data_IF_056836991697
#
_entry.id   IF_056836991697
#
_cell.length_a   1.000
_cell.length_b   1.000
_cell.length_c   1.000
_cell.angle_alpha   90.00
_cell.angle_beta   90.00
_cell.angle_gamma   90.00
#
_symmetry.space_group_name_H-M   'P 1'
#
loop_
_entity.id
_entity.type
_entity.pdbx_description
1 polymer ?
#
# COMPACT_ATOMS: atom_id res chain seq x y z
N UNK A 1 11.36 12.54 -3.14
CA UNK A 1 12.10 12.83 -1.58
C UNK A 1 12.66 14.13 -0.67
N UNK A 2 13.18 14.91 -1.51
CA UNK A 2 13.73 16.16 -0.87
C UNK A 2 12.69 17.01 -0.27
N UNK A 3 11.55 17.17 -0.63
CA UNK A 3 10.23 17.83 -0.12
C UNK A 3 9.79 17.52 1.00
N UNK A 4 9.91 15.89 1.25
CA UNK A 4 9.11 14.97 1.82
C UNK A 4 10.45 14.86 3.00
N UNK A 5 11.33 14.38 3.03
CA UNK A 5 12.29 14.38 3.89
C UNK A 5 13.20 15.62 4.36
N UNK A 6 13.46 16.82 3.78
CA UNK A 6 14.12 17.89 4.37
C UNK A 6 13.12 19.21 4.97
N UNK A 7 11.90 19.17 4.16
CA UNK A 7 10.48 20.32 4.27
C UNK A 7 9.93 19.92 5.52
N UNK A 8 9.13 18.46 4.75
CA UNK A 8 7.95 17.80 5.95
C UNK A 8 8.33 16.90 6.75
N UNK A 9 9.85 16.47 7.09
CA UNK A 9 10.72 15.74 7.96
C UNK A 9 9.76 14.40 8.04
N UNK A 10 9.70 13.48 7.08
CA UNK A 10 9.14 12.01 6.75
C UNK A 10 9.79 11.14 7.82
N UNK A 11 9.56 10.59 8.52
CA UNK A 11 10.31 9.63 9.16
C UNK A 11 10.75 8.18 8.85
N UNK A 12 9.67 7.63 7.70
CA UNK A 12 10.75 6.57 6.97
C UNK A 12 10.24 5.43 7.96
N UNK A 13 9.47 4.59 8.42
CA UNK A 13 9.58 4.01 9.71
C UNK A 13 10.30 2.55 8.87
N UNK A 14 9.84 2.23 7.27
CA UNK A 14 10.90 1.04 6.92
C UNK A 14 12.18 1.30 6.37
N UNK A 15 12.75 2.71 6.39
CA UNK A 15 13.70 2.80 6.09
C UNK A 15 14.51 2.60 7.52
N UNK A 16 13.98 2.85 8.69
CA UNK A 16 14.72 2.66 10.25
C UNK A 16 14.94 1.31 10.15
N UNK A 17 13.77 0.76 10.24
CA UNK A 17 14.01 -0.75 10.38
C UNK A 17 15.70 -1.13 9.60
N UNK A 18 15.64 -0.94 8.41
CA UNK A 18 16.83 -0.97 7.42
C UNK A 18 18.16 -1.12 8.04
N UNK A 19 17.87 0.59 8.31
CA UNK A 19 19.17 1.10 9.11
C UNK A 19 19.55 0.89 10.27
N UNK A 20 18.72 0.24 10.95
CA UNK A 20 19.02 -0.22 12.35
C UNK A 20 19.79 -1.60 12.68
N UNK A 21 19.55 -2.55 11.22
CA UNK A 21 19.71 -4.04 10.88
C UNK A 21 21.32 -3.93 10.07
N UNK A 22 21.04 -2.36 9.39
CA UNK A 22 22.76 -2.03 9.23
C UNK A 22 23.54 -1.64 9.49
N UNK A 23 23.50 -1.56 10.83
CA UNK A 23 24.56 -1.82 12.49
C UNK A 23 24.51 -0.18 12.67
N UNK A 24 23.64 0.43 12.28
CA UNK A 24 23.77 1.86 12.65
C UNK A 24 23.82 2.33 13.82
N UNK A 25 24.65 3.11 14.51
CA UNK A 25 25.07 3.28 15.99
C UNK A 25 24.26 4.22 16.80
N UNK A 26 22.92 3.85 17.54
CA UNK A 26 22.93 4.39 18.63
C UNK A 26 23.90 4.39 19.55
N UNK A 27 24.66 5.71 19.36
CA UNK A 27 25.86 5.63 20.44
C UNK A 27 25.69 4.75 21.93
N UNK A 28 26.45 4.19 22.17
CA UNK A 28 26.80 3.34 23.48
C UNK A 28 25.69 2.23 23.72
N UNK A 29 24.55 1.29 22.79
CA UNK A 29 23.71 0.18 22.91
C UNK A 29 24.16 -0.72 22.10
N UNK A 30 24.20 -2.04 22.76
CA UNK A 30 24.53 -3.42 22.27
C UNK A 30 24.02 -3.26 20.92
N UNK A 31 24.92 -4.05 20.00
CA UNK A 31 24.81 -4.36 18.77
C UNK A 31 23.20 -4.91 18.88
N UNK A 32 21.96 -4.71 17.67
CA UNK A 32 20.86 -4.63 17.91
C UNK A 32 20.70 -6.68 17.78
N UNK A 33 21.68 -7.64 17.20
CA UNK A 33 21.77 -9.05 17.42
C UNK A 33 22.31 -9.61 18.56
N UNK A 34 22.80 -9.08 19.62
CA UNK A 34 23.10 -9.47 20.56
C UNK A 34 22.09 -8.95 21.83
N UNK A 35 20.92 -8.52 21.31
CA UNK A 35 19.91 -8.16 22.36
C UNK A 35 19.01 -9.19 22.80
N UNK A 36 19.09 -9.85 23.57
CA UNK A 36 17.83 -10.95 24.04
C UNK A 36 16.92 -10.69 23.72
N UNK A 37 16.04 -9.38 23.85
CA UNK A 37 14.71 -9.01 23.29
C UNK A 37 14.60 -8.89 22.27
N UNK A 38 16.03 -8.65 20.93
CA UNK A 38 15.97 -9.19 19.60
C UNK A 38 15.09 -10.71 19.52
N UNK A 39 16.02 -11.59 19.90
CA UNK A 39 15.81 -13.12 19.69
C UNK A 39 14.30 -12.97 20.48
N UNK A 40 14.12 -12.61 21.43
CA UNK A 40 12.75 -13.49 22.03
C UNK A 40 11.50 -12.86 20.69
N UNK A 41 11.65 -11.73 20.36
CA UNK A 41 10.53 -10.85 19.48
C UNK A 41 11.22 -12.23 17.94
N UNK A 42 11.86 -12.27 18.00
CA UNK A 42 12.19 -13.53 16.50
C UNK A 42 11.82 -14.50 16.76
N UNK A 43 11.53 -15.40 17.67
CA UNK A 43 11.50 -16.87 18.08
C UNK A 43 10.01 -16.36 18.35
N UNK A 44 9.37 -15.70 18.79
CA UNK A 44 7.89 -15.56 19.20
C UNK A 44 7.39 -15.64 17.41
N UNK A 45 7.44 -15.09 16.98
CA UNK A 45 7.51 -14.28 15.32
C UNK A 45 8.07 -16.04 14.40
N UNK A 46 8.60 -16.24 14.36
CA UNK A 46 9.41 -17.20 13.93
C UNK A 46 8.57 -18.42 14.15
N UNK A 47 8.71 -18.88 15.71
CA UNK A 47 8.31 -20.10 16.36
C UNK A 47 6.73 -20.26 16.11
N UNK A 48 6.29 -19.50 15.95
CA UNK A 48 4.70 -19.53 16.13
C UNK A 48 4.29 -19.69 14.41
N UNK A 49 4.90 -18.89 13.63
CA UNK A 49 4.55 -18.91 12.35
C UNK A 49 5.04 -20.91 11.47
N UNK A 50 6.39 -21.03 12.17
CA UNK A 50 6.98 -22.39 11.69
C UNK A 50 6.32 -23.37 12.19
N UNK A 51 5.70 -23.39 13.73
CA UNK A 51 4.72 -24.12 13.88
C UNK A 51 3.22 -24.29 13.46
N UNK A 52 2.58 -23.44 13.04
CA UNK A 52 1.38 -23.19 12.05
C UNK A 52 2.44 -23.73 10.49
N UNK A 53 3.05 -23.97 10.04
CA UNK A 53 3.79 -24.34 8.81
C UNK A 53 4.13 -25.81 8.87
N UNK A 54 4.25 -26.28 9.97
CA UNK A 54 4.29 -27.58 9.62
C UNK A 54 3.50 -28.70 10.62
N UNK A 55 2.14 -27.64 11.06
CA UNK A 55 0.61 -28.28 11.20
C UNK A 55 -0.04 -28.51 10.37
N UNK A 56 0.31 -27.63 9.05
CA UNK A 56 -0.54 -27.34 7.67
C UNK A 56 -0.52 -27.92 6.83
N UNK A 57 1.41 -28.13 6.56
CA UNK A 57 1.74 -29.19 5.58
C UNK A 57 1.48 -30.59 6.07
N UNK A 58 0.96 -31.10 7.33
CA UNK A 58 0.93 -32.42 7.61
C UNK A 58 2.61 -32.73 7.76
N UNK A 59 3.76 -32.07 7.89
CA UNK A 59 5.23 -32.89 8.15
C UNK A 59 4.94 -33.16 9.82
N UNK A 60 4.37 -32.56 10.25
CA UNK A 60 3.81 -33.46 12.15
C UNK A 60 2.72 -33.66 12.12
N UNK A 61 2.48 -35.20 12.12
CA UNK A 61 1.13 -35.56 12.63
C UNK A 61 0.64 -35.10 13.90
N UNK A 62 -1.12 -34.57 14.44
CA UNK A 62 -1.10 -34.65 15.61
C UNK A 62 -1.18 -33.17 16.65
N UNK A 63 -0.53 -32.01 15.71
CA UNK A 63 -0.34 -30.80 16.20
C UNK A 63 -1.86 -30.15 15.36
N UNK A 64 -1.88 -29.36 16.32
CA UNK A 64 -3.20 -28.05 16.30
C UNK A 64 -2.70 -26.40 16.04
N UNK A 65 -2.42 -26.53 14.66
CA UNK A 65 -1.60 -24.50 14.48
C UNK A 65 -2.63 -24.02 15.61
N UNK A 66 -1.58 -22.83 15.78
CA UNK A 66 -2.62 -21.97 16.70
C UNK A 66 -2.97 -20.80 15.69
N UNK A 67 -4.29 -20.75 15.90
CA UNK A 67 -5.29 -19.60 15.17
C UNK A 67 -4.71 -18.10 15.49
N UNK A 68 -4.45 -17.62 14.33
CA UNK A 68 -3.97 -16.14 14.64
C UNK A 68 -5.41 -15.53 13.76
N UNK A 69 -6.41 -16.04 13.19
CA UNK A 69 -7.45 -15.65 12.88
C UNK A 69 -8.68 -15.95 13.69
N UNK A 70 -9.66 -15.10 14.19
CA UNK A 70 -10.78 -15.11 14.49
C UNK A 70 -12.14 -14.06 13.97
N UNK A 71 -12.53 -14.93 13.25
CA UNK A 71 -13.93 -14.99 12.34
C UNK A 71 -15.17 -14.49 13.40
N UNK A 72 -16.07 -13.13 13.02
CA UNK A 72 -16.32 -12.75 13.49
C UNK A 72 -17.80 -13.18 13.34
N UNK A 73 -18.16 -14.07 12.24
CA UNK A 73 -19.31 -14.49 11.97
C UNK A 73 -19.99 -15.61 12.80
N UNK A 74 -18.98 -16.08 13.51
CA UNK A 74 -19.35 -17.57 14.45
C UNK A 74 -20.29 -16.16 15.75
N UNK A 75 -19.76 -15.56 16.33
CA UNK A 75 -19.59 -14.62 17.47
C UNK A 75 -21.24 -13.68 17.10
N UNK A 76 -21.32 -13.05 15.81
CA UNK A 76 -21.50 -11.72 15.07
C UNK A 76 -22.65 -11.63 14.16
N UNK A 77 -22.67 -13.10 13.43
CA UNK A 77 -23.33 -13.16 12.21
C UNK A 77 -24.86 -12.86 12.17
N UNK A 78 -25.60 -12.50 13.76
CA UNK A 78 -27.15 -12.65 14.16
C UNK A 78 -27.27 -11.44 14.58
N UNK A 79 -28.29 -10.78 14.54
CA UNK A 79 -28.87 -9.32 15.69
C UNK A 79 -28.08 -8.24 14.83
N UNK A 80 -28.49 -7.21 15.70
CA UNK A 80 -28.20 -5.87 15.28
C UNK A 80 -26.37 -5.86 14.63
N UNK A 81 -25.97 -6.78 14.73
CA UNK A 81 -24.10 -6.82 14.51
C UNK A 81 -24.06 -7.55 13.04
N UNK A 82 -25.53 -7.59 12.52
CA UNK A 82 -25.33 -8.89 10.99
C UNK A 82 -23.88 -8.20 10.27
N UNK A 83 -24.39 -7.10 10.23
CA UNK A 83 -22.92 -6.69 8.93
C UNK A 83 -21.76 -6.92 9.21
N UNK A 84 -21.15 -6.86 10.47
CA UNK A 84 -19.97 -7.43 11.03
C UNK A 84 -19.58 -8.74 10.55
N UNK A 85 -20.39 -9.85 10.18
CA UNK A 85 -20.03 -10.77 10.21
C UNK A 85 -18.66 -11.45 9.44
N UNK A 86 -18.99 -10.59 7.86
CA UNK A 86 -17.61 -10.71 7.23
C UNK A 86 -16.22 -10.24 7.76
N UNK A 87 -16.32 -9.60 9.18
CA UNK A 87 -15.40 -9.39 9.75
C UNK A 87 -14.55 -10.65 10.45
N UNK A 88 -12.56 -9.81 10.63
CA UNK A 88 -12.16 -10.97 11.28
C UNK A 88 -10.98 -9.92 11.80
N UNK A 89 -10.44 -10.56 13.08
CA UNK A 89 -9.27 -10.31 13.70
C UNK A 89 -8.18 -11.04 13.48
N UNK A 90 -6.73 -10.49 12.96
CA UNK A 90 -5.92 -11.17 12.36
C UNK A 90 -4.67 -11.07 13.21
N UNK A 91 -3.76 -11.46 13.34
CA UNK A 91 -2.43 -11.36 14.47
C UNK A 91 -1.44 -11.45 13.47
N UNK A 92 -1.02 -10.47 12.91
CA UNK A 92 0.12 -10.67 11.89
C UNK A 92 1.57 -9.73 12.71
N UNK A 93 2.19 -10.46 12.84
CA UNK A 93 3.66 -10.34 13.93
C UNK A 93 4.57 -8.92 12.98
N UNK A 94 4.58 -8.68 11.42
CA UNK A 94 5.44 -8.00 10.99
C UNK A 94 4.48 -6.46 11.39
N UNK A 95 2.73 -6.72 10.97
CA UNK A 95 2.33 -5.29 11.50
C UNK A 95 2.28 -4.51 12.34
N UNK A 96 2.19 -5.56 13.46
CA UNK A 96 2.09 -5.18 14.77
C UNK A 96 3.56 -4.34 15.18
N UNK A 97 4.49 -5.26 14.67
CA UNK A 97 5.85 -4.49 14.53
C UNK A 97 6.85 -3.17 14.17
N UNK A 98 5.64 -3.13 13.24
CA UNK A 98 6.00 -2.23 12.07
C UNK A 98 4.55 -0.78 12.67
N UNK A 99 3.67 -0.94 13.10
CA UNK A 99 2.46 -0.08 13.66
C UNK A 99 3.54 0.46 15.12
N UNK A 100 4.52 -0.14 15.80
CA UNK A 100 5.05 -0.01 17.04
C UNK A 100 5.87 1.44 16.27
N UNK A 101 6.88 1.16 15.88
CA UNK A 101 7.57 2.07 15.04
C UNK A 101 6.82 3.13 13.84
N UNK A 102 6.04 3.45 13.90
CA UNK A 102 4.85 4.21 13.45
C UNK A 102 4.45 5.82 14.39
N UNK A 103 4.30 6.31 13.91
CA UNK A 103 4.29 7.68 14.77
C UNK A 103 2.73 7.27 15.37
N UNK A 104 2.37 7.40 17.00
CA UNK A 104 1.13 7.06 17.34
C UNK A 104 -0.10 7.51 16.75
N UNK A 105 -0.22 9.12 16.24
CA UNK A 105 -1.04 9.83 16.34
C UNK A 105 -1.59 8.90 14.19
N UNK A 106 -0.43 8.45 13.53
CA UNK A 106 -1.05 7.74 12.41
C UNK A 106 -1.44 6.01 12.70
N UNK A 107 -0.50 5.41 13.63
CA UNK A 107 -1.05 4.10 13.61
C UNK A 107 -2.53 4.08 14.23
N UNK A 108 -2.94 4.64 15.15
CA UNK A 108 -3.94 5.09 16.04
C UNK A 108 -5.10 5.68 14.49
N UNK A 109 -5.15 6.43 13.52
CA UNK A 109 -5.84 6.91 12.45
C UNK A 109 -6.14 5.56 11.54
N UNK A 110 -5.18 4.65 11.27
CA UNK A 110 -5.05 3.88 10.56
C UNK A 110 -6.62 2.65 11.05
N UNK A 111 -6.40 2.22 12.43
CA UNK A 111 -7.20 1.50 12.48
C UNK A 111 -8.55 1.76 12.76
N UNK A 112 -8.48 3.49 13.59
CA UNK A 112 -9.56 4.16 13.86
C UNK A 112 -10.71 4.43 12.64
N UNK A 113 -9.97 4.89 11.67
CA UNK A 113 -10.78 4.77 10.16
C UNK A 113 -11.82 3.41 9.91
N UNK A 114 -11.08 2.48 10.25
CA UNK A 114 -11.34 1.31 9.43
C UNK A 114 -12.27 0.74 11.07
N UNK A 115 -12.17 1.18 11.58
CA UNK A 115 -13.84 0.97 13.10
C UNK A 115 -14.41 1.92 12.62
N UNK A 116 -14.56 3.25 11.88
CA UNK A 116 -15.34 4.37 12.24
C UNK A 116 -15.94 3.20 10.75
N UNK A 117 -15.53 2.75 9.35
CA UNK A 117 -16.49 2.10 8.60
C UNK A 117 -17.16 1.24 8.88
N UNK A 118 -17.01 0.34 10.14
CA UNK A 118 -18.02 -0.71 10.38
C UNK A 118 -18.60 -0.61 10.90
N UNK A 119 -19.11 1.09 11.39
CA UNK A 119 -19.60 1.41 12.44
C UNK A 119 -20.46 1.95 10.89
N UNK A 120 -20.14 2.79 9.80
CA UNK A 120 -21.28 3.01 8.96
C UNK A 120 -21.56 1.99 8.16
N UNK A 121 -20.91 0.90 8.21
CA UNK A 121 -21.78 -0.22 7.51
C UNK A 121 -22.43 -1.17 8.04
N UNK A 122 -22.61 -1.09 9.39
CA UNK A 122 -24.01 -1.25 10.34
C UNK A 122 -25.28 -0.42 10.02
N UNK A 123 -25.21 1.22 10.07
CA UNK A 123 -25.98 1.82 9.86
C UNK A 123 -26.21 1.48 8.41
N UNK A 124 -25.38 1.01 7.52
CA UNK A 124 -25.96 1.12 5.91
C UNK A 124 -26.65 -0.53 5.97
N UNK A 125 -26.71 -1.41 6.69
CA UNK A 125 -27.10 -2.85 6.80
C UNK A 125 -28.65 -2.50 7.73
N UNK A 126 -28.99 -1.81 8.85
CA UNK A 126 -30.10 -0.80 9.19
C UNK A 126 -30.64 -0.71 8.78
N UNK A 127 -30.44 0.61 7.51
CA UNK A 127 -31.04 1.23 6.61
C UNK A 127 -31.51 0.25 5.55
N UNK A 128 -30.96 -1.15 5.34
CA UNK A 128 -31.79 -2.15 4.35
C UNK A 128 -30.58 -1.81 3.16
N UNK A 129 -29.44 -1.28 3.34
CA UNK A 129 -28.72 -1.25 2.34
C UNK A 129 -27.82 -1.96 2.32
N UNK A 130 -27.88 -3.24 1.56
CA UNK A 130 -26.76 -4.54 1.80
C UNK A 130 -26.77 -5.62 2.68
N UNK A 131 -26.75 -6.65 2.51
CA UNK A 131 -26.59 -7.85 3.46
C UNK A 131 -25.47 -7.84 4.10
N UNK A 132 -24.18 -8.05 3.66
CA UNK A 132 -23.02 -8.33 3.99
C UNK A 132 -21.85 -6.74 3.82
N UNK A 133 -20.73 -7.14 4.36
CA UNK A 133 -19.20 -6.50 4.08
C UNK A 133 -19.19 -6.19 2.37
N UNK A 134 -19.11 -6.97 1.76
CA UNK A 134 -18.85 -7.34 0.29
C UNK A 134 -19.63 -6.45 -0.53
N UNK A 135 -20.97 -6.97 -0.07
CA UNK A 135 -21.96 -6.05 -1.02
C UNK A 135 -22.05 -4.51 -1.04
N UNK A 136 -21.52 -4.22 0.35
CA UNK A 136 -20.68 -2.76 0.45
C UNK A 136 -19.39 -2.22 0.49
N UNK A 137 -18.86 -3.19 -0.21
CA UNK A 137 -17.40 -3.06 -0.68
C UNK A 137 -17.14 -2.50 -1.69
N UNK A 138 -17.54 -3.19 -3.09
CA UNK A 138 -17.50 -1.81 -4.46
C UNK A 138 -18.06 -0.73 -4.63
N UNK A 139 -19.28 -0.57 -3.63
CA UNK A 139 -19.70 0.63 -3.92
C UNK A 139 -19.46 2.14 -3.44
N UNK A 140 -19.64 1.26 -1.64
CA UNK A 140 -19.44 2.09 -0.50
C UNK A 140 -18.00 3.01 -0.61
N UNK A 141 -17.03 1.56 -0.02
CA UNK A 141 -15.83 1.64 0.60
C UNK A 141 -15.20 2.10 -0.87
N UNK A 142 -14.79 1.57 -2.09
CA UNK A 142 -14.39 1.99 -2.94
C UNK A 142 -14.38 3.16 -3.59
N UNK A 143 -15.69 3.61 -3.45
CA UNK A 143 -16.10 5.02 -3.47
C UNK A 143 -15.78 5.65 -2.81
N UNK A 144 -16.08 5.30 -1.64
CA UNK A 144 -15.62 6.72 -0.49
C UNK A 144 -13.63 6.88 -0.59
N UNK A 145 -12.98 5.89 -0.50
CA UNK A 145 -11.83 5.80 -0.88
C UNK A 145 -11.30 5.92 -1.86
N UNK A 146 -11.71 5.83 -3.45
CA UNK A 146 -11.07 6.60 -4.25
C UNK A 146 -11.31 8.27 -4.35
N UNK A 147 -12.52 9.11 -3.56
CA UNK A 147 -12.55 9.79 -3.81
C UNK A 147 -11.85 11.03 -2.59
N UNK A 148 -11.15 10.26 -1.62
CA UNK A 148 -10.34 10.74 -0.67
C UNK A 148 -8.38 10.46 -1.29
N UNK A 149 -8.32 9.05 -2.01
CA UNK A 149 -6.92 9.20 -2.97
C UNK A 149 -7.20 10.12 -3.41
N UNK A 150 -7.81 11.09 -4.49
CA UNK A 150 -8.50 11.80 -5.08
C UNK A 150 -7.45 13.07 -4.65
N UNK A 151 -8.14 13.79 -3.72
CA UNK A 151 -8.00 15.08 -2.99
C UNK A 151 -6.45 14.87 -2.31
N UNK A 152 -6.54 13.79 -1.65
CA UNK A 152 -5.21 13.69 -0.69
C UNK A 152 -3.75 13.75 -1.84
N UNK A 153 -3.97 13.15 -3.01
CA UNK A 153 -3.28 12.78 -3.81
C UNK A 153 -2.58 13.96 -4.70
N UNK A 154 -3.89 15.40 -4.77
CA UNK A 154 -3.87 16.35 -5.83
C UNK A 154 -2.93 17.09 -4.64
N UNK A 155 -3.32 16.86 -3.60
CA UNK A 155 -2.68 18.16 -2.62
C UNK A 155 -0.92 17.56 -2.21
N UNK A 156 -0.65 16.51 -2.02
CA UNK A 156 0.66 15.70 -2.70
C UNK A 156 1.52 16.50 -3.81
N UNK A 157 1.05 16.54 -5.34
CA UNK A 157 1.38 16.54 -6.27
C UNK A 157 1.60 18.31 -6.33
N UNK A 158 0.15 18.88 -5.71
CA UNK A 158 0.20 20.51 -5.55
C UNK A 158 1.76 20.34 -4.59
N UNK A 159 2.16 20.35 -3.42
CA UNK A 159 2.74 20.33 -2.39
C UNK A 159 4.30 20.32 -3.35
N UNK A 160 4.32 19.34 -4.13
CA UNK A 160 5.48 18.36 -4.49
C UNK A 160 6.27 19.25 -6.33
N UNK A 161 4.96 19.72 -6.83
CA UNK A 161 4.97 20.75 -7.66
C UNK A 161 6.56 21.27 -8.44
N UNK A 162 6.86 22.19 -7.45
CA UNK A 162 7.99 23.00 -7.68
C UNK A 162 9.37 22.11 -7.93
N UNK A 163 9.46 20.74 -7.41
CA UNK A 163 10.21 20.26 -7.68
C UNK A 163 10.11 19.04 -8.77
N UNK A 164 9.00 19.00 -8.74
CA UNK A 164 8.55 18.20 -10.35
C UNK A 164 8.89 19.08 -11.62
N UNK A 165 9.01 20.17 -11.49
CA UNK A 165 9.06 21.11 -12.65
C UNK A 165 10.35 21.56 -11.98
N UNK A 166 11.70 21.16 -11.69
CA UNK A 166 12.54 21.89 -11.22
C UNK A 166 13.86 22.22 -12.96
N UNK A 167 13.34 21.40 -13.49
CA UNK A 167 14.22 21.55 -15.00
C UNK A 167 13.92 22.48 -15.75
N UNK A 168 12.60 23.04 -15.62
CA UNK A 168 11.89 24.43 -15.89
C UNK A 168 12.00 25.90 -14.94
N UNK A 169 12.19 25.50 -13.77
CA UNK A 169 12.31 26.15 -12.57
C UNK A 169 13.32 26.17 -12.02
N UNK A 170 14.86 26.32 -12.15
CA UNK A 170 15.78 26.33 -11.63
C UNK A 170 15.96 27.06 -10.13
N UNK A 171 15.53 27.96 -9.78
CA UNK A 171 15.76 28.88 -8.77
C UNK A 171 14.90 28.20 -7.78
N UNK A 172 14.27 26.88 -7.91
CA UNK A 172 14.00 26.07 -6.89
C UNK A 172 14.88 25.50 -6.34
N UNK A 173 16.04 25.09 -7.13
CA UNK A 173 17.23 24.57 -6.21
C UNK A 173 18.29 25.50 -5.29
N UNK A 174 18.43 26.64 -5.48
CA UNK A 174 18.41 27.53 -4.51
C UNK A 174 18.92 27.35 -3.16
N UNK A 175 20.76 26.97 -3.47
CA UNK A 175 21.19 26.83 -1.64
C UNK A 175 21.12 24.59 -1.65
N UNK A 176 20.70 24.53 -2.98
CA UNK A 176 21.09 22.64 -2.68
C UNK A 176 22.56 22.76 -3.57
N UNK A 177 23.21 21.60 -3.28
CA UNK A 177 24.78 21.10 -3.69
C UNK A 177 24.78 21.10 -5.37
N UNK A 178 25.30 21.46 -5.99
CA UNK A 178 25.57 21.69 -7.52
C UNK A 178 25.45 19.55 -8.15
N UNK A 179 26.35 18.93 -7.48
CA UNK A 179 26.09 17.39 -7.90
C UNK A 179 24.23 17.41 -7.73
N UNK A 180 23.70 17.77 -6.51
CA UNK A 180 22.39 16.94 -6.33
C UNK A 180 20.96 17.72 -7.17
N UNK A 181 21.60 19.40 -7.28
CA UNK A 181 20.51 19.97 -8.01
C UNK A 181 20.85 19.27 -9.70
N UNK A 182 22.12 19.64 -9.98
CA UNK A 182 21.75 18.54 -11.36
C UNK A 182 21.08 16.99 -11.49
N UNK A 183 21.23 16.21 -10.58
CA UNK A 183 20.73 14.89 -10.02
C UNK A 183 19.14 15.36 -10.09
N UNK A 184 18.53 16.02 -9.32
CA UNK A 184 17.46 16.57 -9.33
C UNK A 184 16.42 17.18 -10.54
N UNK A 185 17.38 17.90 -11.21
CA UNK A 185 17.05 18.43 -12.65
C UNK A 185 17.10 17.40 -13.94
N UNK A 186 18.17 16.17 -13.46
CA UNK A 186 17.96 15.00 -14.81
C UNK A 186 16.32 14.24 -13.99
N UNK A 187 16.57 13.90 -13.14
CA UNK A 187 15.41 13.32 -12.51
C UNK A 187 14.00 14.39 -12.87
N UNK A 188 13.63 15.09 -12.68
CA UNK A 188 12.50 15.99 -13.41
C UNK A 188 12.57 16.00 -14.88
N UNK A 189 13.35 16.32 -15.82
CA UNK A 189 13.21 15.83 -17.42
C UNK A 189 13.04 14.54 -17.69
N UNK A 190 13.59 13.89 -16.90
CA UNK A 190 13.24 11.94 -17.10
C UNK A 190 11.74 11.85 -16.94
N UNK A 191 11.34 12.34 -16.22
CA UNK A 191 9.96 12.10 -15.08
C UNK A 191 8.76 12.88 -16.49
N UNK A 192 9.13 14.43 -16.67
CA UNK A 192 8.50 14.67 -17.81
C UNK A 192 8.40 14.18 -18.93
N UNK A 193 9.67 13.76 -19.44
CA UNK A 193 9.77 12.99 -20.77
C UNK A 193 9.15 11.72 -20.79
N UNK A 194 9.39 10.92 -19.87
CA UNK A 194 8.86 9.39 -19.30
C UNK A 194 7.35 9.69 -19.15
N UNK A 195 6.95 10.36 -19.22
CA UNK A 195 5.07 11.94 -19.07
C UNK A 195 5.38 11.33 -20.11
N UNK A 196 5.20 12.34 -21.01
CA UNK A 196 4.98 12.72 -22.22
C UNK A 196 5.26 11.23 -23.51
N UNK A 197 6.27 10.06 -23.24
CA UNK A 197 6.36 9.49 -24.08
C UNK A 197 5.54 8.27 -23.99
N UNK A 198 4.78 7.98 -22.76
CA UNK A 198 3.76 7.02 -22.43
C UNK A 198 2.59 7.85 -23.00
N UNK A 199 2.43 8.66 -22.97
CA UNK A 199 1.14 9.66 -23.37
C UNK A 199 1.20 9.19 -24.96
N UNK A 200 2.42 9.74 -25.59
CA UNK A 200 2.50 9.25 -27.26
C UNK A 200 2.01 8.18 -27.38
N UNK A 201 2.81 7.48 -26.90
CA UNK A 201 2.76 5.58 -27.01
C UNK A 201 1.31 4.99 -26.96
N UNK A 202 0.60 5.54 -26.04
CA UNK A 202 -0.65 5.30 -25.47
C UNK A 202 -1.98 5.82 -26.60
N UNK A 203 -1.44 7.08 -27.05
CA UNK A 203 -2.83 8.15 -28.14
C UNK A 203 -1.73 7.34 -29.47
N UNK A 204 -0.80 7.26 -29.95
CA UNK A 204 -0.97 7.42 -31.59
C UNK A 204 -0.25 5.69 -31.78
N UNK A 205 0.44 5.24 -30.39
CA UNK A 205 0.57 3.84 -30.52
C UNK A 205 -0.16 2.85 -30.58
N UNK A 206 -0.84 3.17 -29.63
CA UNK A 206 -2.01 1.94 -29.43
C UNK A 206 -3.58 2.80 -30.16
N UNK A 207 -3.62 3.83 -30.67
CA UNK A 207 -4.65 4.49 -30.86
C UNK A 207 -5.53 5.06 -29.87
N UNK A 208 -5.32 5.24 -28.86
CA UNK A 208 -6.20 5.55 -27.60
C UNK A 208 -6.34 6.92 -27.56
N UNK A 209 -7.80 7.65 -27.27
CA UNK A 209 -8.15 8.92 -27.35
C UNK A 209 -7.11 9.71 -26.26
N UNK A 210 -6.42 11.08 -26.79
CA UNK A 210 -5.63 11.34 -26.38
C UNK A 210 -5.91 12.44 -25.10
N UNK A 211 -7.43 12.60 -25.20
CA UNK A 211 -8.09 12.97 -23.51
C UNK A 211 -7.87 12.45 -22.81
N UNK A 212 -8.79 11.03 -23.54
CA UNK A 212 -8.76 9.65 -22.01
C UNK A 212 -7.41 9.94 -21.62
N UNK A 213 -6.31 9.87 -22.32
CA UNK A 213 -4.46 9.14 -22.25
C UNK A 213 -4.50 10.25 -20.95
N UNK A 214 -4.54 11.47 -21.11
CA UNK A 214 -4.44 12.81 -20.79
C UNK A 214 -4.82 12.65 -18.77
N UNK A 215 -6.20 12.26 -19.12
CA UNK A 215 -7.13 12.26 -17.63
C UNK A 215 -6.94 10.91 -16.86
N UNK A 216 -6.37 10.06 -17.65
CA UNK A 216 -6.43 8.36 -17.06
C UNK A 216 -4.05 8.47 -16.46
N UNK A 217 -4.05 9.31 -17.25
CA UNK A 217 -2.34 9.54 -16.64
C UNK A 217 -2.46 10.34 -15.48
N UNK A 218 -3.51 11.31 -15.20
CA UNK A 218 -3.13 12.54 -13.90
C UNK A 218 -4.06 11.59 -13.10
N UNK A 219 -4.78 10.67 -12.94
CA UNK A 219 -5.68 9.96 -12.06
C UNK A 219 -4.61 9.30 -11.71
N UNK A 220 -3.79 8.34 -12.17
CA UNK A 220 -2.84 7.48 -11.76
C UNK A 220 -1.51 7.98 -11.28
N UNK A 221 -1.53 9.33 -11.81
CA UNK A 221 -0.04 9.79 -10.93
C UNK A 221 -0.80 10.36 -9.42
N UNK A 222 -2.06 10.82 -9.51
CA UNK A 222 -2.67 11.19 -8.09
C UNK A 222 -2.29 10.17 -7.41
N UNK A 223 -3.12 8.72 -7.52
CA UNK A 223 -3.20 7.93 -6.74
C UNK A 223 -1.58 7.35 -6.41
N UNK A 224 -0.43 7.49 -7.27
CA UNK A 224 0.95 6.80 -7.22
C UNK A 224 1.29 7.39 -6.45
N UNK A 225 1.24 8.95 -6.49
CA UNK A 225 1.76 9.94 -4.98
C UNK A 225 1.71 9.70 -4.16
N UNK A 226 -0.44 9.67 -3.73
CA UNK A 226 -0.57 9.24 -2.61
C UNK A 226 -0.17 8.12 -2.02
N UNK A 227 0.13 7.04 -3.00
CA UNK A 227 0.93 5.78 -2.32
C UNK A 227 1.78 5.75 -2.07
N UNK A 228 2.68 6.63 -2.51
CA UNK A 228 4.12 6.63 -2.36
C UNK A 228 4.38 7.41 -0.84
N UNK A 229 3.46 8.57 -0.86
CA UNK A 229 3.49 9.20 0.32
C UNK A 229 2.97 8.23 1.41
N UNK A 230 2.05 7.10 1.41
CA UNK A 230 1.25 6.86 2.52
C UNK A 230 2.22 5.66 2.85
N UNK A 231 3.09 4.89 2.18
CA UNK A 231 3.82 4.14 2.36
C UNK A 231 5.27 4.40 3.43
N UNK A 232 5.60 6.00 2.64
CA UNK A 232 6.57 6.47 3.21
C UNK A 232 6.47 7.17 4.33
N UNK A 233 5.31 7.32 4.47
CA UNK A 233 5.22 7.91 6.21
C UNK A 233 4.71 6.91 7.16
N UNK A 234 3.45 6.01 6.32
CA UNK A 234 2.51 5.90 7.57
C UNK A 234 3.53 3.66 7.51
N UNK A 235 4.74 3.48 6.50
CA UNK A 235 4.97 2.15 7.18
C UNK A 235 4.23 1.14 6.38
N UNK A 236 3.19 1.22 5.56
CA UNK A 236 2.18 0.41 5.46
C UNK A 236 2.56 -0.36 4.30
N UNK A 237 2.88 -1.86 4.87
CA UNK A 237 3.49 -2.98 4.39
C UNK A 237 2.44 -3.15 2.75
N UNK A 238 1.56 -3.16 2.88
CA UNK A 238 0.99 -3.30 1.44
C UNK A 238 -0.45 -2.26 1.48
N UNK A 239 0.04 -1.45 0.56
CA UNK A 239 -1.98 -0.75 -0.20
C UNK A 239 -2.29 -1.03 -1.20
N UNK A 240 -3.05 -1.51 -1.38
CA UNK A 240 -4.05 -2.14 -2.70
C UNK A 240 -5.21 -0.74 -2.83
N UNK A 241 -5.01 -0.46 -4.15
CA UNK A 241 -6.56 0.08 -4.09
C UNK A 241 -7.73 -0.95 -4.72
N UNK A 242 -8.69 -1.04 -4.11
CA UNK A 242 -9.90 -2.00 -4.67
C UNK A 242 -10.19 -0.60 -6.07
N UNK A 243 -10.22 0.60 -5.91
CA UNK A 243 -10.98 1.14 -7.16
C UNK A 243 -9.71 1.35 -8.33
N UNK A 244 -9.64 1.21 -9.52
CA UNK A 244 -8.95 1.47 -10.32
C UNK A 244 -9.08 2.33 -11.28
N UNK A 245 -7.92 3.11 -11.67
CA UNK A 245 -8.34 4.06 -12.13
C UNK A 245 -9.26 4.56 -13.45
N UNK A 246 -8.92 3.76 -14.25
CA UNK A 246 -10.40 3.63 -15.19
C UNK A 246 -12.01 3.31 -14.26
N UNK A 247 -11.96 2.82 -13.03
CA UNK A 247 -13.08 2.88 -12.62
C UNK A 247 -13.25 4.02 -12.36
N UNK A 248 -12.41 4.73 -11.34
CA UNK A 248 -12.73 6.59 -11.23
C UNK A 248 -12.66 7.38 -12.46
N UNK A 249 -12.25 6.97 -13.70
CA UNK A 249 -12.55 7.90 -14.44
C UNK A 249 -13.73 7.22 -15.37
N UNK A 250 -14.73 5.98 -15.01
CA UNK A 250 -16.11 6.14 -15.43
C UNK A 250 -17.02 6.53 -14.65
N UNK A 251 -16.53 6.62 -13.09
CA UNK A 251 -17.14 7.29 -11.85
C UNK A 251 -17.47 9.07 -12.53
N UNK A 252 -16.65 9.45 -12.93
CA UNK A 252 -16.38 11.07 -13.04
C UNK A 252 -17.32 11.48 -14.37
N UNK A 253 -16.40 10.84 -15.23
CA UNK A 253 -16.87 11.33 -16.27
C UNK A 253 -18.26 10.87 -17.31
N UNK A 254 -18.29 9.68 -16.89
CA UNK A 254 -19.12 8.63 -17.54
C UNK A 254 -18.96 8.28 -18.83
N UNK A 255 -19.26 7.19 -19.69
CA UNK A 255 -18.79 6.56 -20.44
C UNK A 255 -19.60 6.31 -21.71
N UNK A 256 -20.78 6.54 -21.50
CA UNK A 256 -21.80 6.60 -22.28
C UNK A 256 -21.84 7.33 -23.30
N UNK A 257 -20.84 8.35 -24.52
CA UNK A 257 -20.71 8.86 -25.53
C UNK A 257 -19.77 8.17 -26.13
N UNK A 258 -20.41 8.86 -27.93
CA UNK A 258 -19.58 8.62 -29.11
C UNK A 258 -18.01 8.02 -29.03
N UNK A 259 -17.49 9.60 -28.22
CA UNK A 259 -16.48 9.79 -27.81
C UNK A 259 -15.66 8.58 -26.88
N UNK A 260 -16.48 7.66 -26.54
CA UNK A 260 -15.94 6.71 -25.65
C UNK A 260 -15.87 5.27 -26.43
N UNK A 261 -15.56 4.91 -27.94
CA UNK A 261 -16.27 3.60 -28.36
C UNK A 261 -14.81 2.91 -27.68
N UNK A 262 -14.93 1.76 -27.65
CA UNK A 262 -14.79 0.51 -26.37
C UNK A 262 -12.95 0.66 -27.09
N UNK A 263 -12.72 0.55 -28.90
CA UNK A 263 -11.69 0.93 -29.48
C UNK A 263 -10.21 2.22 -29.03
N UNK A 264 -11.34 2.80 -28.16
CA UNK A 264 -9.97 4.37 -28.01
C UNK A 264 -9.86 3.83 -26.47
N UNK A 265 -9.91 3.03 -25.82
CA UNK A 265 -10.33 3.28 -24.58
C UNK A 265 -9.92 1.42 -24.10
N UNK A 266 -10.20 0.54 -24.96
CA UNK A 266 -9.52 -1.05 -24.56
C UNK A 266 -7.99 -0.96 -24.55
N UNK A 267 -6.75 0.14 -24.99
CA UNK A 267 -5.71 0.01 -24.64
C UNK A 267 -5.23 0.39 -23.20
N UNK A 268 -5.96 1.81 -22.89
CA UNK A 268 -5.82 1.84 -21.19
C UNK A 268 -6.21 0.82 -20.78
N UNK A 269 -7.24 -0.16 -20.46
CA UNK A 269 -7.13 -1.21 -19.48
C UNK A 269 -6.64 -2.07 -19.76
N UNK A 270 -6.05 -2.84 -20.62
CA UNK A 270 -4.94 -3.38 -20.64
C UNK A 270 -3.65 -3.02 -20.26
N UNK A 271 -3.46 -1.48 -20.33
CA UNK A 271 -2.50 -1.00 -19.73
C UNK A 271 -2.57 -0.80 -17.99
N UNK A 272 -3.57 -0.62 -17.64
CA UNK A 272 -3.93 -0.38 -16.06
C UNK A 272 -4.02 -1.74 -15.65
N UNK A 273 -4.37 -2.83 -16.24
CA UNK A 273 -4.30 -4.38 -15.60
C UNK A 273 -2.41 -4.53 -15.73
N UNK A 274 -2.05 -4.39 -16.59
CA UNK A 274 -0.70 -4.47 -16.55
C UNK A 274 0.12 -4.45 -15.28
N UNK A 275 0.26 -2.99 -15.79
CA UNK A 275 0.66 -2.64 -15.03
C UNK A 275 0.58 -1.69 -13.58
N UNK A 276 -0.74 -1.38 -12.99
CA UNK A 276 -1.03 -0.74 -12.36
C UNK A 276 -2.45 -1.68 -11.64
N UNK A 277 -2.49 -3.01 -12.30
CA UNK A 277 -3.47 -3.86 -11.40
C UNK A 277 -3.24 -4.48 -10.18
N UNK A 278 -1.45 -4.18 -9.63
CA UNK A 278 -1.13 -4.95 -8.76
C UNK A 278 -0.14 -3.38 -7.41
N UNK A 279 -0.83 -2.67 -7.23
CA UNK A 279 -0.23 -1.45 -6.57
C UNK A 279 0.85 -1.80 -5.52
N UNK A 280 0.72 -2.95 -4.91
CA UNK A 280 1.38 -3.58 -4.28
C UNK A 280 2.92 -3.67 -4.27
N UNK A 281 3.21 -4.16 -5.47
CA UNK A 281 4.41 -4.61 -6.23
C UNK A 281 4.82 -2.86 -6.91
N UNK A 282 4.35 -2.22 -6.99
CA UNK A 282 5.02 -0.69 -7.21
C UNK A 282 6.11 -0.19 -6.72
N UNK A 283 7.30 0.18 -7.43
CA UNK A 283 8.03 0.13 -7.03
C UNK A 283 8.75 1.93 -6.14
N UNK A 284 8.43 2.49 -6.49
CA UNK A 284 8.19 3.98 -6.33
C UNK A 284 8.07 4.03 -4.55
N UNK A 285 6.97 3.48 -3.89
CA UNK A 285 7.66 3.67 -2.61
C UNK A 285 8.53 2.51 -1.75
N UNK A 286 9.28 1.94 -2.34
CA UNK A 286 10.55 1.25 -2.02
C UNK A 286 11.41 2.33 -2.33
N UNK A 287 11.68 2.93 -3.64
CA UNK A 287 12.88 3.61 -3.91
C UNK A 287 12.61 4.55 -3.16
N UNK A 288 11.25 5.44 -2.20
CA UNK A 288 11.52 6.51 -1.74
C UNK A 288 12.09 6.26 -0.03
N UNK A 289 11.89 4.78 0.13
CA UNK A 289 12.69 4.17 1.45
C UNK A 289 14.50 3.79 1.13
N UNK A 290 14.29 3.25 -0.10
CA UNK A 290 16.15 3.71 -0.57
C UNK A 290 16.48 4.38 -0.63
N UNK A 291 15.92 5.55 -1.06
CA UNK A 291 16.93 7.32 -0.69
C UNK A 291 16.64 7.82 0.08
N UNK A 292 16.18 7.21 1.24
CA UNK A 292 16.24 7.59 2.95
C UNK A 292 17.60 6.91 3.50
N UNK A 293 17.12 5.43 3.43
CA UNK A 293 18.55 5.08 3.27
C UNK A 293 19.94 5.38 2.55
N UNK A 294 19.99 5.66 1.70
CA UNK A 294 20.92 5.89 1.00
C UNK A 294 21.53 7.50 1.52
N UNK A 295 20.62 8.14 2.02
CA UNK A 295 21.27 9.53 2.63
C UNK A 295 21.71 9.40 4.18
N UNK A 296 21.28 8.33 4.84
CA UNK A 296 21.49 7.79 6.09
C UNK A 296 23.36 7.66 6.08
N UNK A 297 23.45 6.46 5.25
CA UNK A 297 24.32 5.69 4.93
C UNK A 297 25.31 6.69 4.20
N UNK A 298 24.96 7.59 3.88
CA UNK A 298 25.54 8.66 3.20
C UNK A 298 26.46 7.86 1.45
N UNK A 299 25.73 7.10 0.99
CA UNK A 299 26.09 6.25 -0.35
C UNK A 299 26.45 6.85 -0.84
N UNK A 300 27.69 6.32 -1.81
CA UNK A 300 27.87 6.92 -3.35
C UNK A 300 26.82 6.70 -4.26
N UNK A 301 26.12 7.85 -4.97
CA UNK A 301 25.18 7.81 -5.73
C UNK A 301 24.96 6.77 -6.74
N UNK A 302 26.28 6.85 -7.64
CA UNK A 302 26.44 5.93 -9.07
C UNK A 302 26.00 4.37 -8.58
N UNK A 303 26.88 3.68 -7.54
CA UNK A 303 27.18 2.35 -6.67
C UNK A 303 25.72 2.31 -6.70
N UNK A 304 24.90 3.13 -5.63
CA UNK A 304 23.42 3.13 -5.21
C UNK A 304 22.72 2.51 -6.27
N UNK A 305 22.44 3.45 -7.30
CA UNK A 305 21.16 3.39 -8.84
C UNK A 305 22.22 2.19 -9.32
N UNK A 306 23.20 1.86 -9.85
CA UNK A 306 23.91 0.41 -10.57
C UNK A 306 23.27 -0.15 -9.46
N UNK A 307 23.93 -0.64 -8.53
CA UNK A 307 22.95 -1.57 -7.57
C UNK A 307 21.41 -2.05 -7.79
N UNK A 308 20.57 -0.80 -7.43
CA UNK A 308 18.81 -0.77 -8.01
C UNK A 308 18.93 -1.18 -9.26
N UNK A 309 19.13 -0.81 -10.15
CA UNK A 309 19.34 -1.25 -11.37
C UNK A 309 19.48 -2.76 -11.73
N UNK A 310 20.73 -3.58 -11.24
CA UNK A 310 21.14 -4.67 -11.35
C UNK A 310 20.36 -5.14 -10.08
N UNK A 311 19.85 -5.44 -9.74
CA UNK A 311 19.07 -5.82 -8.91
C UNK A 311 17.55 -5.86 -9.55
N UNK A 312 16.88 -4.95 -10.27
CA UNK A 312 15.74 -5.42 -10.94
C UNK A 312 16.06 -5.87 -11.91
N UNK A 313 16.97 -5.77 -12.89
CA UNK A 313 17.16 -6.39 -13.88
C UNK A 313 17.33 -8.36 -13.34
N UNK A 314 18.65 -8.67 -12.39
CA UNK A 314 18.29 -10.16 -11.98
C UNK A 314 16.94 -10.61 -11.28
N UNK A 315 16.30 -9.43 -10.60
CA UNK A 315 15.15 -9.95 -10.44
C UNK A 315 14.11 -10.38 -11.32
N UNK A 316 13.60 -9.45 -12.15
CA UNK A 316 13.22 -10.00 -13.31
C UNK A 316 13.40 -11.26 -14.37
N UNK A 317 14.70 -11.01 -14.70
CA UNK A 317 15.44 -12.32 -15.66
C UNK A 317 15.05 -13.57 -14.44
N UNK A 318 15.80 -13.97 -12.89
CA UNK A 318 15.21 -14.69 -12.54
C UNK A 318 14.12 -15.38 -12.13
N UNK A 319 13.09 -14.60 -11.82
CA UNK A 319 11.24 -14.51 -11.50
C UNK A 319 11.00 -15.12 -12.77
N UNK A 320 11.16 -14.34 -13.81
CA UNK A 320 10.61 -14.80 -15.12
C UNK A 320 11.25 -16.24 -15.53
N UNK A 321 12.00 -16.66 -15.50
CA UNK A 321 12.84 -18.19 -16.08
C UNK A 321 12.50 -18.74 -15.23
N UNK A 322 12.47 -18.50 -13.64
CA UNK A 322 12.16 -19.49 -13.15
C UNK A 322 10.56 -20.03 -12.83
N UNK A 323 9.43 -18.84 -13.52
CA UNK A 323 8.11 -18.98 -13.43
C UNK A 323 8.35 -20.32 -14.56
N UNK A 324 8.97 -19.52 -15.66
CA UNK A 324 8.59 -20.33 -17.11
C UNK A 324 9.00 -21.66 -16.41
N UNK A 325 10.61 -22.24 -16.30
CA UNK A 325 10.58 -23.36 -16.20
C UNK A 325 9.65 -24.60 -15.14
N UNK A 326 9.41 -23.67 -13.79
CA UNK A 326 8.49 -24.22 -13.13
C UNK A 326 7.00 -24.79 -13.72
N UNK A 327 6.29 -23.15 -14.69
CA UNK A 327 5.03 -24.10 -15.78
C UNK A 327 5.72 -25.05 -16.11
N UNK A 328 6.69 -25.11 -16.98
CA UNK A 328 7.07 -26.67 -17.89
C UNK A 328 6.72 -27.62 -17.29
N UNK A 329 7.46 -28.25 -16.02
CA UNK A 329 8.24 -28.89 -15.00
C UNK A 329 6.39 -29.08 -14.89
N UNK A 330 6.14 -28.91 -13.72
CA UNK A 330 4.06 -29.13 -13.10
C UNK A 330 3.53 -29.18 -14.27
N UNK A 331 3.57 -27.94 -14.89
CA UNK A 331 2.42 -27.74 -15.65
C UNK A 331 2.22 -26.28 -14.92
N UNK A 332 1.59 -25.66 -15.81
CA UNK A 332 1.12 -23.71 -15.39
C UNK A 332 -0.27 -23.75 -14.80
N UNK A 333 -1.15 -24.70 -15.40
CA UNK A 333 -2.27 -25.47 -14.20
C UNK A 333 -2.17 -25.91 -12.83
N UNK A 334 -1.57 -26.84 -12.61
CA UNK A 334 -1.10 -27.37 -11.56
C UNK A 334 -0.30 -26.46 -10.41
N UNK A 335 0.32 -25.46 -10.60
CA UNK A 335 0.75 -24.24 -10.24
C UNK A 335 -0.57 -23.86 -9.23
N UNK A 336 -0.13 -22.41 -8.67
CA UNK A 336 -0.99 -21.50 -8.06
C UNK A 336 -2.62 -21.03 -8.83
N UNK A 337 -3.66 -21.22 -8.61
CA UNK A 337 -4.75 -21.29 -9.75
C UNK A 337 -4.71 -19.77 -9.65
N UNK A 338 -4.75 -19.11 -8.89
CA UNK A 338 -5.02 -17.51 -9.15
C UNK A 338 -3.89 -16.77 -9.70
N UNK A 339 -2.65 -17.34 -9.70
CA UNK A 339 -1.56 -16.55 -10.82
C UNK A 339 -1.30 -17.20 -12.06
N UNK A 340 -1.75 -18.10 -11.94
CA UNK A 340 -1.40 -19.04 -13.65
C UNK A 340 -2.80 -18.93 -14.58
N UNK A 341 -3.56 -18.81 -13.73
CA UNK A 341 -5.06 -19.29 -14.73
C UNK A 341 -6.09 -18.27 -13.91
N UNK A 342 -6.49 -17.77 -12.99
CA UNK A 342 -7.90 -16.85 -12.80
C UNK A 342 -7.32 -15.41 -13.01
N UNK A 343 -6.04 -15.01 -12.23
CA UNK A 343 -5.82 -13.38 -12.51
C UNK A 343 -5.75 -12.96 -14.15
N UNK A 344 -4.57 -14.07 -14.76
CA UNK A 344 -5.26 -14.17 -16.35
C UNK A 344 -6.72 -13.97 -16.82
N UNK A 345 -7.53 -14.86 -16.58
CA UNK A 345 -8.69 -14.78 -17.06
C UNK A 345 -9.61 -13.72 -16.62
N UNK A 346 -9.16 -13.41 -15.41
CA UNK A 346 -10.02 -12.48 -14.99
C UNK A 346 -9.53 -10.85 -15.13
N UNK A 347 -8.46 -11.08 -15.71
CA UNK A 347 -8.28 -9.46 -16.56
C UNK A 347 -8.79 -9.22 -17.84
N UNK A 348 -8.90 -10.52 -18.76
CA UNK A 348 -9.51 -10.28 -19.99
C UNK A 348 -11.13 -10.37 -20.04
N UNK A 349 -11.67 -11.25 -18.82
CA UNK A 349 -13.15 -11.05 -18.79
C UNK A 349 -13.39 -9.92 -17.48
N UNK A 350 -12.92 -8.95 -17.34
CA UNK A 350 -12.54 -7.37 -16.71
C UNK A 350 -12.52 -6.47 -17.90
N UNK A 351 -11.67 -6.61 -19.29
CA UNK A 351 -11.88 -5.90 -20.32
C UNK A 351 -13.32 -6.35 -21.54
N UNK A 352 -13.44 -7.31 -21.25
CA UNK A 352 -15.03 -7.79 -21.84
C UNK A 352 -16.10 -7.68 -21.18
N UNK A 353 -16.41 -7.62 -20.07
CA UNK A 353 -17.55 -6.87 -19.14
C UNK A 353 -17.48 -5.37 -19.81
N UNK A 354 -16.02 -4.82 -19.43
CA UNK A 354 -16.18 -3.28 -19.65
C UNK A 354 -16.71 -2.67 -20.82
N UNK A 355 -16.09 -3.85 -22.08
CA UNK A 355 -16.46 -3.17 -23.22
C UNK A 355 -18.36 -3.36 -23.51
N UNK A 356 -18.57 -4.72 -22.99
CA UNK A 356 -20.28 -4.78 -23.12
C UNK A 356 -20.91 -4.19 -22.09
N UNK A 357 -20.55 -3.99 -20.85
CA UNK A 357 -21.00 -2.94 -20.35
C UNK A 357 -20.89 -1.40 -20.09
N UNK A 358 -20.43 -0.78 -21.44
CA UNK A 358 -20.66 0.30 -22.27
C UNK A 358 -21.26 1.28 -21.54
N UNK A 359 -21.51 2.07 -20.68
CA UNK A 359 -22.46 2.66 -19.53
C UNK A 359 -22.21 3.78 -18.64
N UNK A 360 -23.13 4.61 -18.60
CA UNK A 360 -23.03 5.59 -17.42
C UNK A 360 -22.43 4.75 -16.06
N UNK A 361 -21.44 5.27 -15.18
CA UNK A 361 -21.08 5.08 -13.96
C UNK A 361 -22.23 5.22 -12.97
N UNK A 362 -22.16 4.09 -12.36
CA UNK A 362 -23.58 4.18 -11.29
C UNK A 362 -23.52 5.39 -10.76
N UNK A 363 -24.62 5.99 -10.43
CA UNK A 363 -24.97 7.40 -9.49
C UNK A 363 -24.15 7.67 -8.44
N UNK A 364 -24.63 6.10 -7.94
CA UNK A 364 -24.27 5.79 -6.16
C UNK A 364 -23.12 6.30 -5.72
N UNK A 365 -21.90 5.25 -6.63
CA UNK A 365 -20.25 5.74 -6.91
C UNK A 365 -20.15 6.57 -7.21
N UNK A 366 -20.59 7.53 -7.86
CA UNK A 366 -20.06 9.04 -7.92
C UNK A 366 -20.54 9.97 -5.92
N UNK A 367 -21.43 9.89 -5.88
CA UNK A 367 -22.35 10.48 -4.65
C UNK A 367 -21.01 10.02 -3.26
N UNK A 368 -20.58 8.97 -3.14
CA UNK A 368 -19.58 7.68 -2.66
C UNK A 368 -18.04 8.35 -2.81
N UNK A 369 -17.81 8.19 -3.74
CA UNK A 369 -16.79 9.37 -4.10
C UNK A 369 -16.75 11.42 -3.67
N UNK A 370 -17.71 11.47 -4.00
CA UNK A 370 -18.07 13.00 -3.88
C UNK A 370 -17.68 13.06 -2.65
N UNK A 371 -18.41 12.52 -1.25
CA UNK A 371 -18.47 12.48 0.27
C UNK A 371 -17.21 12.09 0.29
N UNK A 372 -16.07 10.83 0.22
CA UNK A 372 -14.84 10.51 0.25
C UNK A 372 -13.89 11.96 0.24
N UNK A 373 -13.96 12.51 -1.08
CA UNK A 373 -13.19 13.86 -1.59
C UNK A 373 -13.75 14.65 -0.39
N UNK A 374 -14.77 15.03 -0.13
CA UNK A 374 -15.26 16.29 0.69
C UNK A 374 -14.61 15.51 2.25
N UNK A 375 -14.98 14.52 2.54
CA UNK A 375 -14.37 14.03 4.20
C UNK A 375 -12.73 14.10 4.05
N UNK A 376 -12.17 13.64 3.32
CA UNK A 376 -10.67 13.74 2.96
C UNK A 376 -10.24 15.14 2.92
N UNK A 377 -11.02 16.10 2.52
CA UNK A 377 -10.76 18.02 2.26
C UNK A 377 -10.88 18.37 3.21
N UNK A 378 -12.26 18.15 3.97
CA UNK A 378 -12.48 18.54 5.30
C UNK A 378 -11.44 18.19 6.94
N UNK A 379 -10.56 16.91 6.24
CA UNK A 379 -9.99 16.15 7.69
C UNK A 379 -8.65 17.61 7.36
N UNK A 380 -7.90 17.58 6.08
CA UNK A 380 -6.91 18.24 5.54
C UNK A 380 -6.78 19.79 6.08
N UNK A 381 -8.24 19.96 5.88
CA UNK A 381 -7.97 21.62 6.24
C UNK A 381 -8.31 21.43 7.56
N UNK A 382 -9.34 20.64 8.42
CA UNK A 382 -9.43 20.81 10.04
C UNK A 382 -8.42 20.13 10.48
N UNK A 383 -7.34 19.38 10.60
CA UNK A 383 -5.51 19.78 10.48
C UNK A 383 -4.55 20.92 10.74
N UNK A 384 -5.15 21.17 9.53
CA UNK A 384 -4.39 23.24 9.83
C UNK A 384 -5.10 23.69 11.00
N UNK A 385 -6.06 23.19 11.82
CA UNK A 385 -6.83 24.35 12.49
C UNK A 385 -6.35 23.68 14.29
N UNK A 386 -7.18 22.05 13.92
CA UNK A 386 -7.51 21.60 15.03
C UNK A 386 -6.29 20.66 15.36
N UNK A 387 -5.54 20.35 16.55
CA UNK A 387 -4.10 19.70 16.91
C UNK A 387 -4.71 18.03 17.37
N UNK A 388 -6.19 17.54 17.21
CA UNK A 388 -6.36 16.22 17.80
C UNK A 388 -7.45 15.55 16.15
N UNK A 389 -7.07 16.14 15.25
CA UNK A 389 -7.44 15.26 14.36
C UNK A 389 -7.12 14.30 13.79
N UNK A 390 -7.70 13.29 13.48
CA UNK A 390 -7.07 11.94 12.96
C UNK A 390 -5.92 12.04 11.67
N UNK A 391 -5.11 11.44 11.60
CA UNK A 391 -3.95 11.73 10.41
C UNK A 391 -4.98 11.34 9.28
N UNK A 392 -5.47 11.85 7.85
CA UNK A 392 -5.48 11.63 6.33
C UNK A 392 -5.25 9.75 6.19
N UNK A 393 -3.85 9.93 6.18
CA UNK A 393 -3.54 8.71 5.72
C UNK A 393 -4.47 7.56 6.39
N UNK A 394 -5.10 7.82 7.24
CA UNK A 394 -6.44 6.84 7.82
C UNK A 394 -7.34 6.54 6.91
N UNK A 395 -7.50 7.58 6.42
CA UNK A 395 -9.16 7.28 5.86
C UNK A 395 -8.56 6.95 4.28
N UNK A 396 -7.38 7.63 3.65
CA UNK A 396 -7.56 6.86 3.04
C UNK A 396 -7.10 5.23 2.80
N UNK A 397 -6.39 4.39 3.90
CA UNK A 397 -6.91 2.67 3.98
C UNK A 397 -8.02 2.42 3.70
N UNK A 398 -9.06 3.02 3.39
CA UNK A 398 -10.25 2.53 3.76
C UNK A 398 -10.19 1.70 2.06
N UNK A 399 -10.11 2.49 1.67
CA UNK A 399 -9.89 1.97 0.14
C UNK A 399 -9.05 0.15 0.11
N UNK A 400 -8.68 0.25 0.66
CA UNK A 400 -7.37 -1.33 0.99
C UNK A 400 -8.01 -2.26 1.40
N UNK A 401 -8.24 -3.25 0.58
CA UNK A 401 -8.82 -4.61 1.06
C UNK A 401 -7.98 -5.25 2.27
N UNK A 402 -6.72 -5.02 2.52
CA UNK A 402 -5.84 -5.90 3.31
C UNK A 402 -6.15 -5.17 4.80
N UNK A 403 -6.72 -4.03 4.59
CA UNK A 403 -7.23 -3.57 5.77
C UNK A 403 -7.89 -4.27 7.00
N UNK A 404 -8.85 -5.46 5.74
CA UNK A 404 -9.47 -6.37 6.31
C UNK A 404 -8.85 -7.27 7.87
N UNK A 405 -7.57 -7.20 7.56
CA UNK A 405 -7.12 -8.17 8.34
C UNK A 405 -5.95 -7.40 8.93
N UNK A 406 -5.63 -6.29 8.57
CA UNK A 406 -4.37 -5.77 9.26
C UNK A 406 -4.98 -4.78 10.67
N UNK A 407 -6.00 -4.19 10.70
CA UNK A 407 -6.14 -3.38 11.56
C UNK A 407 -6.54 -4.17 12.84
N UNK A 408 -6.45 -4.74 13.57
CA UNK A 408 -6.46 -5.62 14.72
C UNK A 408 -5.07 -5.67 15.18
N UNK A 409 -4.13 -6.13 14.12
CA UNK A 409 -2.29 -5.85 14.28
C UNK A 409 -2.24 -4.73 14.77
N UNK A 410 -2.58 -4.01 13.91
CA UNK A 410 -2.08 -2.40 14.16
C UNK A 410 -2.97 -2.02 15.16
N UNK A 411 -4.06 -1.76 15.66
CA UNK A 411 -4.27 -1.47 17.20
C UNK A 411 -3.73 -1.99 18.46
N UNK A 412 -2.76 -3.14 17.96
CA UNK A 412 -2.33 -3.90 19.14
C UNK A 412 -1.35 -3.39 19.39
N UNK A 413 -0.09 -2.59 17.95
CA UNK A 413 1.12 -2.45 17.88
C UNK A 413 1.07 -0.60 18.51
N UNK A 414 -0.36 -0.20 18.02
CA UNK A 414 -0.51 0.84 18.72
C UNK A 414 -0.74 0.94 20.27
N UNK A 415 -1.34 -0.17 20.64
CA UNK A 415 -1.34 0.09 22.00
C UNK A 415 -0.19 -0.25 22.62
N UNK A 416 0.55 -1.19 22.12
CA UNK A 416 2.19 -1.69 23.11
C UNK A 416 2.63 -0.12 22.96
N UNK A 417 2.90 0.80 21.44
CA UNK A 417 3.81 1.78 20.93
C UNK A 417 2.57 3.20 22.64
N UNK A 418 1.87 3.23 22.96
CA UNK A 418 1.12 4.00 23.37
C UNK A 418 1.64 3.48 24.95
N UNK A 419 1.37 2.29 25.29
CA UNK A 419 1.52 2.05 26.91
C UNK A 419 3.45 2.12 26.81
N UNK A 420 4.27 1.84 26.17
CA UNK A 420 5.46 2.42 26.56
C UNK A 420 6.07 3.30 26.39
N UNK A 421 5.51 4.15 25.46
CA UNK A 421 5.63 5.81 25.35
C UNK A 421 5.23 6.76 26.42
N UNK A 422 4.44 6.18 27.58
CA UNK A 422 3.72 6.79 28.62
C UNK A 422 4.24 6.36 29.62
N UNK A 423 4.62 5.57 29.70
CA UNK A 423 5.36 4.47 31.17
C UNK A 423 6.71 4.16 31.25
N UNK A 424 7.58 3.83 30.38
CA UNK A 424 8.79 3.92 29.86
C UNK A 424 9.75 4.72 29.55
N UNK A 425 11.01 5.08 30.21
CA UNK A 425 12.03 6.40 29.74
C UNK A 425 12.61 5.69 28.25
N UNK A 426 13.26 6.91 27.39
CA UNK A 426 13.99 6.70 26.43
C UNK A 426 14.81 5.38 26.17
N UNK A 427 15.96 5.02 26.91
CA UNK A 427 16.39 3.98 26.82
C UNK A 427 15.80 2.76 26.54
N UNK A 428 14.60 2.39 27.69
CA UNK A 428 14.05 1.52 27.43
C UNK A 428 13.05 1.55 26.59
N UNK A 429 12.38 2.25 25.96
CA UNK A 429 12.14 2.52 24.61
C UNK A 429 12.94 1.52 23.47
N UNK A 430 14.60 2.35 23.51
CA UNK A 430 15.11 2.10 22.34
C UNK A 430 15.33 -0.04 22.57
N UNK A 431 15.42 -0.03 23.89
CA UNK A 431 15.20 -1.34 24.39
C UNK A 431 14.15 -2.94 23.93
N UNK A 432 12.87 -1.95 23.68
CA UNK A 432 11.44 -2.57 23.83
C UNK A 432 11.66 -2.58 22.32
N UNK A 433 12.04 -1.65 21.26
CA UNK A 433 12.39 -1.18 19.79
C UNK A 433 12.82 -2.57 19.43
N UNK A 434 13.96 -3.20 19.77
CA UNK A 434 14.54 -4.23 19.40
C UNK A 434 13.74 -5.55 19.06
N UNK A 435 12.81 -5.67 20.53
CA UNK A 435 11.71 -7.02 20.36
C UNK A 435 10.68 -6.55 19.15
N UNK A 436 10.19 -5.80 18.76
CA UNK A 436 9.65 -5.32 17.94
C UNK A 436 10.05 -5.20 16.31
N UNK A 437 11.37 -4.91 16.16
CA UNK A 437 11.74 -5.38 15.07
C UNK A 437 12.62 -6.51 14.55
N UNK A 438 12.94 -7.41 15.83
CA UNK A 438 12.96 -8.94 15.72
C UNK A 438 11.38 -9.93 15.30
N UNK A 439 10.49 -9.29 16.12
CA UNK A 439 9.06 -9.33 15.26
C UNK A 439 8.96 -9.65 13.89
N UNK A 440 9.13 -8.69 13.42
CA UNK A 440 9.11 -8.53 11.88
C UNK A 440 10.06 -9.37 11.20
N UNK A 441 11.45 -9.49 11.31
CA UNK A 441 12.59 -9.90 11.17
C UNK A 441 12.12 -11.79 11.22
N UNK A 442 11.52 -12.03 12.36
CA UNK A 442 11.19 -13.45 12.17
C UNK A 442 9.66 -14.20 11.62
N UNK A 443 8.62 -12.64 11.29
CA UNK A 443 7.78 -13.13 10.81
C UNK A 443 8.40 -13.21 8.88
N UNK A 444 9.23 -12.36 8.57
CA UNK A 444 9.76 -12.03 7.23
C UNK A 444 10.89 -13.64 6.86
N UNK A 445 11.51 -13.80 8.13
CA UNK A 445 11.95 -15.11 7.80
C UNK A 445 11.50 -16.57 7.37
N UNK A 446 9.72 -16.45 8.46
CA UNK A 446 8.84 -17.50 8.48
C UNK A 446 8.92 -17.53 6.68
N UNK A 447 8.39 -16.29 6.28
CA UNK A 447 7.65 -16.40 4.79
C UNK A 447 8.46 -17.13 4.11
N UNK A 448 9.99 -16.79 4.32
CA UNK A 448 11.22 -17.10 3.32
C UNK A 448 11.24 -19.23 3.21
N UNK A 449 10.51 -19.20 4.43
CA UNK A 449 10.96 -20.83 4.86
C UNK A 449 9.74 -21.84 4.39
N UNK A 450 8.33 -21.15 3.76
CA UNK A 450 7.43 -21.26 3.44
C UNK A 450 6.36 -21.51 3.80
N UNK A 451 6.57 -20.47 4.72
CA UNK A 451 4.82 -20.38 5.28
C UNK A 451 4.19 -19.01 4.12
N UNK A 452 3.06 -19.37 3.68
CA UNK A 452 2.70 -18.89 2.95
C UNK A 452 1.35 -17.67 3.44
N UNK A 453 1.87 -16.47 3.42
CA UNK A 453 1.65 -15.75 3.49
C UNK A 453 0.18 -15.30 2.53
N UNK A 454 0.41 -16.10 1.57
CA UNK A 454 -0.74 -15.54 0.35
C UNK A 454 -2.72 -16.05 0.33
N UNK A 455 -2.14 -17.79 1.36
CA UNK A 455 -3.27 -18.02 1.87
C UNK A 455 -4.07 -17.23 2.88
N UNK A 456 -3.17 -16.21 3.46
CA UNK A 456 -3.87 -14.99 4.58
C UNK A 456 -4.45 -13.60 3.92
N UNK A 457 -3.58 -13.52 2.71
CA UNK A 457 -4.00 -12.20 2.17
C UNK A 457 -5.23 -12.41 1.02
N UNK A 458 -5.65 -13.44 0.72
CA UNK A 458 -6.63 -13.80 -0.26
C UNK A 458 -7.59 -14.97 0.16
N UNK A 459 -8.80 -14.72 1.31
CA UNK A 459 -9.32 -15.59 1.35
C UNK A 459 -10.42 -15.93 -0.04
#
# INVERSE_FOLDING_TARGET
FKQWAHHEKLIYPLAEVVSLLAGEKDAGTKPMFRSGLFWTGFCIAAGILGWNYLATDGIITNIKPVKLETLWNTYVGSGALRGLGSTYFCVIFAVIGVSFLVPAKISFSLWFFEVLYMGLLLVMVWLGHGNDRWSLHNVGRSGLGAGAMMIFGCTILWTCRQYLLCVFKPGVLRGVPADEAKELRISSALFLGGSLALMLVLAYGFGANLFFVFIFYLIIMTMMIALVRAVAEGGVLGIQSSAGALGIMRTIFGMSGGWCAPALVAPLLVFNAVLFGAFRAFIAPMMANALKVREEFRMRRLYFHGAIWVGILVATLVSSVTLILLSYQYGADNLHAWLNTANGKGTFDGVKSWVETFGPGKVSERWWMLAGAFLMGGLLFGRQRFFGMPHPIGLLMIMNPNMFGYWGSILIGWGCKNVVSKYCSHEQYVSVRRFFIGLIIGHLVAVLFGWDPLKFHWG
#
